data_IF_387407145656
#
_entry.id   IF_387407145656
#
_cell.length_a   1.000
_cell.length_b   1.000
_cell.length_c   1.000
_cell.angle_alpha   90.00
_cell.angle_beta   90.00
_cell.angle_gamma   90.00
#
_symmetry.space_group_name_H-M   'P 1'
#
loop_
_entity.id
_entity.type
_entity.pdbx_description
1 polymer ?
#
# COMPACT_ATOMS: atom_id res chain seq x y z
N UNK A 1 -1.51 -19.37 31.10
CA UNK A 1 -0.16 -19.48 31.01
C UNK A 1 -0.24 -20.13 29.71
N UNK A 2 -0.21 -19.48 28.55
CA UNK A 2 0.36 -20.29 27.42
C UNK A 2 1.27 -20.80 27.33
N UNK A 3 1.56 -22.28 27.39
CA UNK A 3 2.76 -23.09 27.18
C UNK A 3 3.33 -22.80 25.41
N UNK A 4 4.81 -22.20 25.53
CA UNK A 4 5.48 -22.32 24.02
C UNK A 4 4.97 -23.82 23.63
N UNK A 5 4.68 -23.41 22.27
CA UNK A 5 4.88 -24.94 21.16
C UNK A 5 6.20 -25.40 21.35
N UNK A 6 6.26 -26.27 20.47
CA UNK A 6 7.95 -26.80 20.23
C UNK A 6 8.53 -25.90 19.30
N UNK A 7 8.03 -25.40 18.39
CA UNK A 7 8.23 -24.63 16.94
C UNK A 7 8.57 -23.54 17.55
N UNK A 8 8.02 -22.87 18.71
CA UNK A 8 8.79 -21.60 19.64
C UNK A 8 9.60 -21.79 20.30
N UNK A 9 9.50 -22.92 21.14
CA UNK A 9 10.94 -23.11 21.74
C UNK A 9 12.27 -23.55 21.34
N UNK A 10 12.01 -24.22 19.96
CA UNK A 10 13.15 -24.07 19.08
C UNK A 10 13.39 -23.04 18.52
N UNK A 11 13.21 -21.79 18.40
CA UNK A 11 12.92 -20.47 17.64
C UNK A 11 13.81 -19.82 18.85
N UNK A 12 13.11 -20.14 20.24
CA UNK A 12 14.51 -19.47 21.63
C UNK A 12 15.17 -20.20 21.52
N UNK A 13 15.89 -21.13 21.51
CA UNK A 13 16.66 -21.68 21.45
C UNK A 13 18.09 -21.41 20.62
N UNK A 14 17.72 -21.57 19.16
CA UNK A 14 18.42 -20.94 18.42
C UNK A 14 18.56 -19.10 18.41
N UNK A 15 17.44 -18.33 18.31
CA UNK A 15 17.73 -16.65 18.94
C UNK A 15 18.88 -16.72 20.26
N UNK A 16 18.72 -17.45 20.91
CA UNK A 16 19.37 -17.09 22.77
C UNK A 16 20.72 -17.54 21.81
N UNK A 17 21.00 -19.07 20.98
CA UNK A 17 22.06 -19.60 21.30
C UNK A 17 23.34 -18.41 20.01
N UNK A 18 22.55 -17.77 18.75
CA UNK A 18 23.09 -16.33 18.38
C UNK A 18 22.80 -15.23 18.80
N UNK A 19 22.69 -15.09 20.07
CA UNK A 19 21.96 -13.88 20.58
C UNK A 19 22.61 -12.77 20.09
N UNK A 20 23.91 -12.56 19.95
CA UNK A 20 24.62 -11.53 19.51
C UNK A 20 24.27 -11.48 17.98
N UNK A 21 24.42 -12.69 17.13
CA UNK A 21 24.25 -12.34 16.00
C UNK A 21 22.37 -11.95 15.14
N UNK A 22 21.68 -12.50 16.06
CA UNK A 22 20.22 -11.82 16.19
C UNK A 22 20.22 -10.19 16.06
N UNK A 23 20.99 -9.99 17.29
CA UNK A 23 21.11 -8.75 17.81
C UNK A 23 21.58 -7.71 16.75
N UNK A 24 22.78 -8.29 16.04
CA UNK A 24 23.35 -7.20 15.26
C UNK A 24 22.59 -7.42 13.67
N UNK A 25 21.90 -8.07 13.52
CA UNK A 25 20.91 -8.49 11.98
C UNK A 25 19.85 -7.35 12.85
N UNK A 26 19.83 -7.37 13.39
CA UNK A 26 18.24 -6.63 13.54
C UNK A 26 18.48 -5.15 13.61
N UNK A 27 19.77 -4.60 14.62
CA UNK A 27 20.12 -3.06 14.49
C UNK A 27 20.32 -2.90 12.87
N UNK A 28 21.14 -3.47 12.52
CA UNK A 28 21.62 -3.47 10.95
C UNK A 28 20.39 -3.38 10.12
N UNK A 29 19.08 -4.15 10.51
CA UNK A 29 18.20 -4.01 9.83
C UNK A 29 16.92 -2.88 9.91
N UNK A 30 17.39 -2.17 10.64
CA UNK A 30 16.38 -1.06 11.47
C UNK A 30 17.27 -0.33 10.76
N UNK A 31 18.59 -0.01 10.96
CA UNK A 31 19.52 1.41 10.71
C UNK A 31 20.33 1.73 9.12
N UNK A 32 20.03 0.94 8.88
CA UNK A 32 20.18 0.18 6.63
C UNK A 32 19.07 -0.08 6.10
N UNK A 33 18.96 -1.21 6.10
CA UNK A 33 18.19 -2.00 5.36
C UNK A 33 16.82 -1.70 4.83
N UNK A 34 16.46 -1.58 6.11
CA UNK A 34 14.92 -0.68 5.85
C UNK A 34 14.73 0.60 5.54
N UNK A 35 15.54 1.38 6.20
CA UNK A 35 15.25 3.06 5.69
C UNK A 35 16.10 3.31 3.90
N UNK A 36 16.63 2.37 3.71
CA UNK A 36 17.48 2.59 2.46
C UNK A 36 16.48 1.81 1.50
N UNK A 37 15.86 0.70 1.29
CA UNK A 37 14.33 0.29 1.22
C UNK A 37 13.47 1.05 0.83
N UNK A 38 12.96 1.99 1.87
CA UNK A 38 12.05 2.91 2.16
C UNK A 38 12.01 4.07 1.53
N UNK A 39 13.15 4.89 1.60
CA UNK A 39 13.67 6.09 0.43
C UNK A 39 13.53 5.72 -0.65
N UNK A 40 14.02 4.85 -1.07
CA UNK A 40 13.61 4.17 -2.53
C UNK A 40 12.46 3.91 -3.22
N UNK A 41 11.79 3.21 -2.20
CA UNK A 41 10.12 3.39 -2.39
C UNK A 41 9.65 4.82 -2.18
N UNK A 42 9.98 6.05 -1.97
CA UNK A 42 9.41 7.24 -1.46
C UNK A 42 10.14 7.93 -3.15
N UNK A 43 11.38 7.64 -3.80
CA UNK A 43 11.58 8.06 -4.62
C UNK A 43 10.99 7.69 -6.21
N UNK A 44 10.12 6.13 -6.19
CA UNK A 44 9.88 5.49 -6.85
C UNK A 44 8.16 6.41 -6.91
N UNK A 45 7.53 6.38 -5.77
CA UNK A 45 6.23 7.05 -5.98
C UNK A 45 6.18 8.42 -6.23
N UNK A 46 7.30 9.33 -5.46
CA UNK A 46 7.61 10.92 -6.40
C UNK A 46 7.69 10.59 -7.46
N UNK A 47 8.86 10.12 -8.42
CA UNK A 47 9.27 10.19 -9.86
C UNK A 47 7.61 10.16 -10.32
N UNK A 48 6.60 8.99 -9.80
CA UNK A 48 5.15 8.61 -10.49
C UNK A 48 4.47 9.36 -9.99
N UNK A 49 3.86 10.76 -9.10
CA UNK A 49 3.26 11.89 -8.76
C UNK A 49 3.62 12.86 -9.63
N UNK A 50 5.33 13.28 -9.76
CA UNK A 50 6.00 14.07 -10.60
C UNK A 50 5.49 14.09 -12.09
N UNK A 51 5.64 12.27 -12.69
CA UNK A 51 5.80 12.33 -14.25
C UNK A 51 3.76 12.40 -14.50
N UNK A 52 3.18 12.05 -13.40
CA UNK A 52 1.55 11.98 -13.58
C UNK A 52 0.75 13.57 -13.45
N UNK A 53 1.76 14.23 -12.97
CA UNK A 53 1.02 15.63 -12.40
C UNK A 53 0.35 15.18 -11.20
N UNK A 54 0.37 14.16 -9.97
CA UNK A 54 -0.46 14.29 -9.20
C UNK A 54 0.02 14.80 -7.93
N UNK A 55 -0.96 15.00 -6.94
CA UNK A 55 -0.55 15.65 -5.52
C UNK A 55 -1.02 14.70 -4.74
N UNK A 56 0.03 14.69 -4.03
CA UNK A 56 0.75 13.86 -3.07
C UNK A 56 1.70 14.28 -1.67
N UNK A 57 2.09 13.02 -0.95
CA UNK A 57 3.57 12.86 -0.18
C UNK A 57 3.21 11.25 -0.19
N UNK A 58 4.79 11.00 -0.50
CA UNK A 58 5.72 9.79 -0.43
C UNK A 58 6.77 10.64 0.96
N UNK A 59 6.76 9.52 2.04
CA UNK A 59 7.64 9.90 3.17
C UNK A 59 7.47 8.60 4.27
N UNK A 60 7.13 7.31 3.59
CA UNK A 60 7.05 6.32 4.50
C UNK A 60 8.56 6.08 4.67
N UNK A 61 9.05 6.49 4.89
CA UNK A 61 10.96 5.73 5.33
C UNK A 61 10.68 6.91 7.35
N UNK A 62 10.39 7.63 6.87
CA UNK A 62 10.26 8.94 8.11
C UNK A 62 8.87 8.41 8.89
N UNK A 63 7.63 8.45 8.45
CA UNK A 63 6.00 8.53 8.36
C UNK A 63 5.46 7.37 8.52
N UNK A 64 5.81 6.17 7.82
CA UNK A 64 4.88 5.10 7.48
C UNK A 64 3.67 5.31 6.86
N UNK A 65 3.95 6.98 6.05
CA UNK A 65 3.00 7.51 4.91
C UNK A 65 3.27 7.67 3.63
N UNK A 66 2.42 7.07 2.71
CA UNK A 66 2.39 7.57 1.53
C UNK A 66 1.25 8.06 0.95
N UNK A 67 0.53 8.92 0.71
CA UNK A 67 -0.62 9.33 -0.28
C UNK A 67 -0.41 9.94 -1.77
N UNK A 68 -1.46 9.71 -2.30
CA UNK A 68 -1.30 10.18 -3.59
C UNK A 68 -2.38 10.55 -4.34
N UNK A 69 -3.28 11.80 -5.51
CA UNK A 69 -4.32 11.77 -5.62
C UNK A 69 -3.71 12.22 -7.01
N UNK A 70 -5.25 12.09 -7.95
CA UNK A 70 -5.46 12.42 -9.56
C UNK A 70 -5.43 13.70 -9.39
N UNK A 71 -4.94 14.53 -9.83
CA UNK A 71 -5.21 16.50 -10.23
C UNK A 71 -6.41 16.65 -10.17
N UNK A 72 -7.80 16.22 -10.59
CA UNK A 72 -9.16 16.41 -10.80
C UNK A 72 -9.78 15.82 -9.52
N UNK A 73 -9.26 15.16 -8.48
CA UNK A 73 -9.85 15.06 -7.49
C UNK A 73 -9.14 15.72 -6.33
N UNK A 74 -8.90 16.94 -6.37
CA UNK A 74 -7.99 17.77 -5.77
C UNK A 74 -9.32 18.83 -5.89
N UNK A 75 -9.36 19.70 -4.00
CA UNK A 75 -10.60 20.38 -4.06
C UNK A 75 -9.71 21.54 -3.96
N UNK A 76 -9.21 21.65 -2.39
CA UNK A 76 -8.02 22.91 -2.33
C UNK A 76 -6.73 22.20 -1.35
N UNK A 77 -5.75 22.87 -1.80
CA UNK A 77 -4.36 22.62 -1.07
C UNK A 77 -4.31 20.75 -1.22
N UNK A 78 -4.53 20.20 -0.27
CA UNK A 78 -3.98 18.78 0.47
C UNK A 78 -5.48 18.45 0.78
N UNK A 79 -6.58 18.93 0.70
CA UNK A 79 -8.18 18.70 0.54
C UNK A 79 -8.32 17.60 -0.73
N UNK A 80 -8.59 16.43 -0.79
CA UNK A 80 -9.24 15.54 -1.97
C UNK A 80 -10.30 15.12 -1.68
N UNK A 81 -11.26 15.05 -2.79
CA UNK A 81 -12.29 13.89 -3.00
C UNK A 81 -11.96 12.78 -2.54
N UNK A 82 -11.25 12.18 -3.37
CA UNK A 82 -10.34 11.13 -3.50
C UNK A 82 -9.22 10.77 -3.51
N UNK A 83 -8.59 9.79 -2.94
CA UNK A 83 -7.10 9.39 -2.93
C UNK A 83 -6.61 8.08 -3.07
N UNK A 84 -5.63 7.74 -2.88
CA UNK A 84 -5.00 6.36 -2.56
C UNK A 84 -3.90 6.54 -1.00
N UNK A 85 -3.94 5.67 -0.47
CA UNK A 85 -2.82 5.89 0.40
C UNK A 85 -2.82 4.54 1.24
N UNK A 86 -1.22 4.79 1.12
CA UNK A 86 -0.34 3.38 2.09
C UNK A 86 -1.38 2.63 3.03
N UNK A 87 -1.50 1.08 2.84
CA UNK A 87 -1.95 0.78 3.90
C UNK A 87 -1.63 -0.55 4.37
N UNK A 88 -1.64 -1.40 5.85
CA UNK A 88 -1.61 -2.50 5.53
C UNK A 88 -2.67 -3.44 6.41
N UNK A 89 -3.15 -4.60 5.98
CA UNK A 89 -4.05 -5.50 6.13
C UNK A 89 -3.59 -6.10 7.61
N UNK A 90 -2.27 -6.13 8.00
CA UNK A 90 -1.84 -6.80 9.19
C UNK A 90 -1.71 -5.94 10.45
N UNK A 91 -1.77 -6.49 11.97
CA UNK A 91 -2.03 -5.65 12.97
C UNK A 91 -0.42 -4.85 13.55
N UNK A 92 -0.70 -3.33 13.74
CA UNK A 92 0.46 -2.64 13.83
C UNK A 92 1.53 -3.69 14.97
N UNK A 93 2.86 -3.69 14.56
CA UNK A 93 3.67 -4.23 15.57
C UNK A 93 4.18 -5.95 15.69
N UNK A 94 3.19 -6.45 15.27
CA UNK A 94 3.03 -7.89 14.92
C UNK A 94 4.70 -8.37 13.67
N UNK A 95 4.78 -7.39 12.81
CA UNK A 95 5.25 -7.94 11.92
C UNK A 95 5.89 -6.24 10.97
N UNK A 96 7.30 -6.67 10.84
CA UNK A 96 8.07 -5.54 9.76
C UNK A 96 7.28 -5.50 8.39
N UNK A 97 6.94 -4.57 7.95
CA UNK A 97 5.91 -4.26 6.63
C UNK A 97 6.69 -4.71 5.40
N UNK A 98 8.31 -4.59 5.75
CA UNK A 98 8.88 -5.04 4.71
C UNK A 98 9.01 -6.81 4.50
N UNK A 99 8.52 -7.27 5.23
CA UNK A 99 8.36 -8.55 5.62
C UNK A 99 6.91 -9.10 5.09
N UNK A 100 5.78 -8.16 5.32
CA UNK A 100 4.53 -8.35 5.06
C UNK A 100 4.43 -7.51 3.54
N UNK A 101 5.38 -7.09 2.83
CA UNK A 101 5.57 -6.53 1.75
C UNK A 101 6.32 -8.33 0.63
N UNK A 102 7.25 -8.81 1.39
CA UNK A 102 7.46 -10.32 0.50
C UNK A 102 6.45 -11.49 0.84
N UNK A 103 5.19 -11.35 1.30
CA UNK A 103 4.73 -12.29 1.92
C UNK A 103 5.29 -13.25 3.05
N UNK A 104 6.30 -12.77 3.59
CA UNK A 104 6.83 -13.51 4.72
C UNK A 104 6.52 -13.24 6.45
N UNK A 105 5.72 -12.34 6.46
CA UNK A 105 4.84 -11.78 7.51
C UNK A 105 4.47 -13.30 8.60
N UNK A 106 4.74 -13.23 9.74
CA UNK A 106 3.78 -14.28 10.64
C UNK A 106 2.55 -14.30 10.54
N UNK A 107 1.62 -12.91 10.27
CA UNK A 107 0.07 -12.60 9.80
C UNK A 107 0.38 -13.00 8.45
N UNK A 108 -1.29 -13.84 8.12
CA UNK A 108 -1.84 -13.41 6.66
C UNK A 108 -2.45 -12.12 6.51
N UNK A 109 -1.69 -11.40 6.05
CA UNK A 109 -1.67 -10.29 5.11
C UNK A 109 -0.94 -9.88 4.15
N UNK A 110 -1.72 -8.32 3.73
CA UNK A 110 -0.90 -7.56 2.75
C UNK A 110 -0.66 -6.10 2.96
N UNK A 111 0.98 -5.19 2.13
CA UNK A 111 0.82 -4.00 2.03
C UNK A 111 0.48 -3.62 0.74
N UNK A 112 -0.16 -2.47 0.98
CA UNK A 112 -0.44 -1.89 -0.78
C UNK A 112 -0.69 -0.46 -0.35
N UNK A 113 -2.42 -0.10 -1.46
CA UNK A 113 -2.66 1.23 -1.77
C UNK A 113 -4.35 0.87 -1.22
N UNK A 114 -4.54 1.75 -0.66
CA UNK A 114 -6.19 1.91 -0.48
C UNK A 114 -6.89 2.56 -1.18
N UNK A 115 -7.60 2.79 -2.00
CA UNK A 115 -8.85 3.86 -2.25
C UNK A 115 -9.51 4.50 -1.03
N UNK A 116 -9.45 5.85 -0.78
CA UNK A 116 -10.09 6.47 0.31
C UNK A 116 -11.28 7.82 -0.38
N UNK A 117 -12.17 7.84 0.92
CA UNK A 117 -13.25 8.55 0.19
C UNK A 117 -13.42 9.53 0.91
N UNK A 118 -13.55 10.58 0.66
CA UNK A 118 -13.60 12.55 1.59
C UNK A 118 -15.07 11.97 1.97
N UNK A 119 -15.43 11.32 3.10
CA UNK A 119 -17.02 11.39 3.90
C UNK A 119 -17.09 13.13 4.13
N UNK A 120 -16.43 14.12 4.17
CA UNK A 120 -17.19 15.26 4.53
C UNK A 120 -17.31 16.32 3.48
N UNK A 121 -17.10 16.02 1.85
CA UNK A 121 -17.35 16.01 0.88
C UNK A 121 -18.25 15.11 0.10
N UNK A 122 -18.82 13.51 0.75
CA UNK A 122 -19.76 13.16 0.10
C UNK A 122 -21.20 13.19 1.15
N UNK A 123 -21.07 14.09 2.17
CA UNK A 123 -21.81 14.43 2.80
C UNK A 123 -22.06 13.66 4.23
N UNK A 124 -21.56 12.02 4.56
CA UNK A 124 -20.94 11.86 5.21
C UNK A 124 -21.28 10.57 5.15
N UNK A 125 -20.98 9.26 6.16
CA UNK A 125 -20.59 8.16 5.68
C UNK A 125 -21.54 7.27 5.15
N UNK A 126 -23.09 7.39 5.96
CA UNK A 126 -24.15 6.86 5.23
C UNK A 126 -24.36 7.19 3.90
N UNK A 127 -23.60 8.05 3.21
CA UNK A 127 -23.90 8.98 1.86
C UNK A 127 -23.17 8.14 0.98
N UNK A 128 -22.20 7.41 1.22
CA UNK A 128 -20.97 6.64 0.91
C UNK A 128 -21.08 5.70 0.74
N UNK A 129 -21.84 4.70 1.86
CA UNK A 129 -22.39 3.38 2.30
C UNK A 129 -23.58 3.29 1.09
N UNK A 130 -24.16 4.16 0.90
CA UNK A 130 -25.38 4.06 -0.33
C UNK A 130 -24.65 4.20 -1.81
N UNK A 131 -24.21 5.49 -2.07
CA UNK A 131 -22.83 5.15 -3.48
C UNK A 131 -22.22 3.83 -3.36
N UNK A 132 -21.64 3.69 -2.54
CA UNK A 132 -21.27 2.13 -2.83
C UNK A 132 -21.63 0.67 -3.08
N UNK A 133 -22.89 0.84 -2.35
CA UNK A 133 -24.03 0.15 -2.24
C UNK A 133 -25.05 -0.40 -4.17
N UNK A 134 -25.03 0.98 -4.96
CA UNK A 134 -25.37 1.36 -6.22
C UNK A 134 -24.46 1.02 -7.35
N UNK A 135 -23.04 0.99 -6.99
CA UNK A 135 -21.99 0.46 -7.98
C UNK A 135 -21.90 -0.61 -9.06
N UNK A 136 -22.32 -0.23 -10.04
CA UNK A 136 -22.73 -1.42 -11.14
C UNK A 136 -21.51 -2.33 -11.41
N UNK A 137 -22.02 -3.69 -11.09
CA UNK A 137 -21.02 -4.90 -11.53
C UNK A 137 -19.97 -4.76 -12.34
N UNK A 138 -20.76 -3.94 -13.30
CA UNK A 138 -19.27 -3.75 -14.81
C UNK A 138 -18.28 -3.18 -13.90
N UNK A 139 -18.48 -2.07 -13.05
CA UNK A 139 -16.92 -1.29 -12.73
C UNK A 139 -16.45 -2.07 -11.80
N UNK A 140 -16.98 -2.76 -10.93
CA UNK A 140 -16.53 -3.55 -9.80
C UNK A 140 -15.87 -4.96 -10.62
N UNK A 141 -15.58 -5.57 -11.66
CA UNK A 141 -15.13 -6.31 -12.11
C UNK A 141 -14.06 -5.76 -12.91
N UNK A 142 -14.02 -4.23 -13.47
CA UNK A 142 -12.93 -3.66 -14.20
C UNK A 142 -11.98 -3.63 -13.17
N UNK A 143 -12.51 -2.79 -11.63
CA UNK A 143 -11.58 -2.49 -10.94
C UNK A 143 -10.70 -4.10 -9.86
N UNK A 144 -11.96 -5.18 -9.93
CA UNK A 144 -10.53 -6.28 -10.01
C UNK A 144 -10.13 -6.64 -11.12
N UNK A 145 -10.34 -6.45 -12.16
CA UNK A 145 -9.44 -7.04 -13.59
C UNK A 145 -7.81 -6.42 -13.56
N UNK A 146 -7.61 -4.90 -12.55
CA UNK A 146 -6.88 -4.13 -12.69
C UNK A 146 -5.98 -5.13 -11.21
N UNK A 147 -6.88 -5.75 -10.26
CA UNK A 147 -6.11 -6.35 -9.30
C UNK A 147 -6.66 -5.34 -7.94
N UNK A 148 -7.44 -4.28 -8.09
CA UNK A 148 -8.07 -3.87 -6.88
C UNK A 148 -9.25 -4.97 -6.07
N UNK A 149 -9.06 -5.34 -4.77
CA UNK A 149 -9.48 -5.66 -4.09
C UNK A 149 -10.89 -4.91 -3.14
N UNK A 150 -11.94 -5.45 -3.38
CA UNK A 150 -13.17 -4.51 -2.35
C UNK A 150 -12.82 -5.32 -1.28
N UNK A 151 -13.11 -3.92 -0.10
CA UNK A 151 -12.95 -4.01 0.95
C UNK A 151 -13.96 -3.81 1.92
N UNK A 152 -15.45 -3.58 1.06
CA UNK A 152 -16.45 -3.06 1.13
C UNK A 152 -17.00 -1.46 1.17
N UNK A 153 -18.03 -1.02 1.43
CA UNK A 153 -18.33 0.57 1.66
C UNK A 153 -17.41 1.21 0.57
N UNK A 154 -17.23 0.96 -0.82
CA UNK A 154 -16.80 1.71 -1.85
C UNK A 154 -15.36 1.66 -1.60
N UNK A 155 -14.47 1.23 -0.72
CA UNK A 155 -13.02 1.52 0.11
C UNK A 155 -12.43 -0.25 -1.38
N UNK A 156 -11.43 0.01 -1.98
CA UNK A 156 -10.44 -0.90 -2.62
C UNK A 156 -9.37 -0.95 -2.45
N UNK A 157 -8.62 -1.96 -2.20
CA UNK A 157 -7.08 -2.30 -1.95
C UNK A 157 -6.70 -2.77 -3.33
N UNK A 158 -5.07 -2.36 -3.36
CA UNK A 158 -4.13 -3.03 -4.37
C UNK A 158 -3.21 -3.17 -3.93
N UNK A 159 -3.12 -4.86 -3.67
CA UNK A 159 -1.53 -5.31 -2.61
C UNK A 159 -0.53 -5.02 -3.51
N UNK A 160 0.87 -4.65 -2.87
CA UNK A 160 1.67 -4.73 -3.67
C UNK A 160 2.83 -6.27 -2.91
N UNK A 161 3.30 -6.72 -3.46
CA UNK A 161 3.52 -7.81 -3.03
C UNK A 161 5.24 -8.14 -3.90
N UNK A 162 6.56 -8.09 -3.00
CA UNK A 162 8.06 -8.38 -4.02
C UNK A 162 8.26 -9.51 -3.66
N UNK A 163 9.34 -10.30 -4.50
CA UNK A 163 9.82 -11.55 -4.05
C UNK A 163 10.84 -11.76 -3.24
N UNK A 164 10.88 -12.36 -2.45
CA UNK A 164 12.24 -11.99 -0.79
C UNK A 164 13.68 -12.07 -1.52
N UNK A 165 13.71 -12.72 -2.99
CA UNK A 165 15.07 -13.05 -3.59
C UNK A 165 15.57 -11.76 -4.13
N UNK A 166 14.25 -10.89 -4.65
CA UNK A 166 14.71 -9.73 -5.13
C UNK A 166 15.32 -8.99 -4.42
N UNK A 167 14.99 -8.67 -3.12
CA UNK A 167 15.72 -7.90 -2.35
C UNK A 167 16.94 -8.61 -1.92
N UNK A 168 17.32 -9.88 -1.88
CA UNK A 168 18.99 -10.19 -1.52
C UNK A 168 19.99 -10.15 -2.69
N UNK A 169 19.02 -10.38 -4.07
CA UNK A 169 20.21 -10.16 -5.39
C UNK A 169 20.31 -8.69 -5.20
N UNK A 170 19.33 -7.64 -5.39
CA UNK A 170 19.75 -6.25 -4.91
C UNK A 170 20.91 -6.07 -4.38
N UNK A 171 20.65 -6.00 -3.02
CA UNK A 171 21.40 -5.64 -2.15
C UNK A 171 22.84 -5.96 -2.41
N UNK A 172 22.89 -7.55 -2.70
CA UNK A 172 24.13 -8.29 -2.84
C UNK A 172 25.10 -7.61 -4.11
N UNK A 173 24.23 -7.26 -5.03
CA UNK A 173 24.63 -6.53 -6.28
C UNK A 173 25.46 -5.52 -6.06
N UNK A 174 24.36 -4.30 -5.15
CA UNK A 174 24.49 -3.01 -5.43
C UNK A 174 24.64 -2.35 -4.22
N UNK A 175 24.60 -3.14 -3.01
CA UNK A 175 24.34 -2.80 -1.68
C UNK A 175 23.56 -1.37 -1.13
N UNK A 176 22.56 -1.09 -2.01
CA UNK A 176 21.88 -0.55 -2.26
C UNK A 176 20.42 -1.10 -2.77
N UNK A 177 19.27 -0.24 -2.92
CA UNK A 177 18.11 -0.28 -3.74
C UNK A 177 17.73 0.65 -4.80
N UNK A 178 18.46 0.92 -6.47
CA UNK A 178 18.84 1.26 -7.31
C UNK A 178 17.10 1.63 -7.50
N UNK A 179 16.04 2.78 -7.66
CA UNK A 179 14.91 2.96 -7.95
C UNK A 179 14.74 2.10 -9.64
N UNK A 180 15.59 1.55 -10.22
CA UNK A 180 15.21 1.40 -11.60
C UNK A 180 15.77 -0.14 -11.70
N UNK A 181 15.82 -0.69 -10.44
CA UNK A 181 15.63 -2.06 -10.35
C UNK A 181 14.93 -2.96 -10.10
N UNK A 182 14.97 -3.94 -10.83
CA UNK A 182 13.56 -4.71 -11.03
C UNK A 182 12.36 -5.40 -10.16
N UNK A 183 13.56 -4.94 -8.16
CA UNK A 183 13.20 -5.09 -7.32
C UNK A 183 11.73 -4.38 -7.15
N UNK A 184 11.85 -3.07 -7.90
CA UNK A 184 10.42 -2.16 -7.86
C UNK A 184 9.66 -2.24 -8.64
N UNK A 185 9.90 -3.18 -9.94
CA UNK A 185 8.76 -3.35 -10.75
C UNK A 185 7.41 -4.03 -10.02
N UNK A 186 6.90 -4.60 -9.35
CA UNK A 186 5.83 -4.68 -8.63
C UNK A 186 4.78 -3.17 -8.27
N UNK A 187 6.43 -2.33 -7.45
CA UNK A 187 5.47 -1.14 -7.10
C UNK A 187 5.22 -0.31 -8.13
N UNK A 188 6.02 0.16 -9.51
CA UNK A 188 5.76 0.34 -10.64
C UNK A 188 4.14 0.09 -11.16
N UNK A 189 4.31 -1.67 -11.12
CA UNK A 189 3.02 -1.68 -11.68
C UNK A 189 1.71 -1.24 -11.21
N UNK A 190 1.90 -1.28 -9.95
CA UNK A 190 0.94 -1.19 -8.95
C UNK A 190 0.57 0.58 -9.27
N UNK A 191 1.61 0.89 -9.22
CA UNK A 191 1.08 2.58 -9.36
C UNK A 191 0.73 2.97 -10.87
N UNK A 192 0.98 2.11 -12.09
CA UNK A 192 0.21 2.24 -13.19
C UNK A 192 -0.98 2.08 -13.63
N UNK A 193 -1.37 0.47 -12.32
CA UNK A 193 -2.64 0.64 -11.85
C UNK A 193 -3.62 1.06 -11.10
N UNK A 194 -2.89 2.10 -10.20
CA UNK A 194 -3.83 3.32 -9.69
C UNK A 194 -4.41 3.90 -11.17
N UNK A 195 -3.24 4.58 -11.45
CA UNK A 195 -3.53 5.36 -12.87
C UNK A 195 -4.84 5.05 -13.98
N UNK A 196 -4.47 3.71 -14.28
CA UNK A 196 -5.55 3.28 -15.20
C UNK A 196 -7.33 3.26 -14.27
N UNK A 197 -6.67 3.04 -13.11
CA UNK A 197 -8.21 2.72 -12.16
C UNK A 197 -8.99 3.94 -11.56
N UNK A 198 -8.00 5.26 -12.16
CA UNK A 198 -8.88 6.68 -12.23
C UNK A 198 -9.82 6.83 -13.21
N UNK A 199 -10.11 6.47 -13.84
CA UNK A 199 -11.12 6.90 -15.15
C UNK A 199 -12.10 5.60 -15.09
N UNK A 200 -11.76 4.39 -14.57
CA UNK A 200 -13.16 3.40 -14.11
C UNK A 200 -13.95 4.34 -12.39
N UNK A 201 -12.97 4.81 -11.51
CA UNK A 201 -13.17 5.41 -10.53
C UNK A 201 -14.34 6.97 -10.68
N UNK A 202 -13.50 7.96 -11.87
CA UNK A 202 -14.51 8.87 -11.81
C UNK A 202 -15.80 8.14 -12.67
N UNK A 203 -15.86 7.39 -13.64
CA UNK A 203 -16.97 7.08 -13.94
C UNK A 203 -18.23 6.59 -12.92
N UNK A 204 -17.50 6.23 -11.79
CA UNK A 204 -18.71 5.33 -10.92
C UNK A 204 -19.43 6.96 -10.43
N UNK A 205 -18.60 7.84 -9.84
CA UNK A 205 -18.68 9.07 -8.95
C UNK A 205 -20.11 10.05 -10.38
N UNK A 206 -19.20 10.08 -11.71
CA UNK A 206 -20.38 10.60 -11.94
C UNK A 206 -21.20 9.85 -12.27
N UNK A 207 -21.82 8.73 -12.86
CA UNK A 207 -22.95 8.58 -12.96
C UNK A 207 -24.16 8.78 -11.85
N UNK A 208 -23.62 8.50 -10.66
CA UNK A 208 -24.56 8.82 -9.49
C UNK A 208 -24.81 10.31 -9.64
N UNK A 209 -23.97 11.01 -9.62
CA UNK A 209 -24.11 12.60 -9.44
C UNK A 209 -25.25 12.81 -10.72
N UNK A 210 -25.77 12.41 -11.75
CA UNK A 210 -26.89 12.46 -12.82
C UNK A 210 -27.91 11.71 -12.62
N UNK A 211 -27.76 10.83 -11.44
CA UNK A 211 -29.11 10.03 -11.32
C UNK A 211 -29.35 10.76 -9.92
N UNK A 212 -28.94 11.17 -9.30
CA UNK A 212 -29.18 12.58 -7.60
C UNK A 212 -30.09 13.33 -8.49
N UNK A 213 -29.51 13.93 -9.63
CA UNK A 213 -30.39 15.11 -9.87
C UNK A 213 -31.64 15.25 -10.52
N UNK A 214 -31.89 14.04 -11.61
CA UNK A 214 -33.08 12.97 -11.67
C UNK A 214 -34.41 12.90 -10.79
N UNK A 215 -34.01 12.74 -9.74
CA UNK A 215 -35.27 12.34 -8.82
C UNK A 215 -35.27 13.80 -8.24
#
# INVERSE_FOLDING_TARGET
MNLHSDAERQAGILILSQLKMFNEAVVYFEQHLSPAFWKSFDQCVERFMKDNSWVGKANYEHQDYCWLAHPAWVIEGVNCKYWFENSSTVTEGNDYILAVLTGTGTEQGQFGFEFKLNAGYFGGVKKIANYASNIQQSYREQLQTLGLLEQGKGNYFLPVTIKPNLLTECWKEHGEFPVEHEVFFPLHTALDKLLQSTKILDAIFLSEAQNAVSE
#
